data_IF_811065730337
#
_entry.id   IF_811065730337
#
_cell.length_a   1.000
_cell.length_b   1.000
_cell.length_c   1.000
_cell.angle_alpha   90.00
_cell.angle_beta   90.00
_cell.angle_gamma   90.00
#
_symmetry.space_group_name_H-M   'P 1'
#
loop_
_entity.id
_entity.type
_entity.pdbx_description
1 polymer ?
#
# COMPACT_ATOMS: atom_id res chain seq x y z
N UNK A 1 -6.88 4.49 9.44
CA UNK A 1 -6.18 5.73 8.46
C UNK A 1 -7.15 5.50 7.37
N UNK A 2 -8.23 5.70 7.32
CA UNK A 2 -8.85 5.65 5.61
C UNK A 2 -7.79 6.69 4.92
N UNK A 3 -7.42 6.15 3.77
CA UNK A 3 -6.24 7.34 3.12
C UNK A 3 -6.87 7.05 1.96
N UNK A 4 -7.57 8.06 1.30
CA UNK A 4 -7.61 7.69 -0.53
C UNK A 4 -6.69 8.65 -1.00
N UNK A 5 -5.73 7.79 -1.31
CA UNK A 5 -4.24 8.16 -2.33
C UNK A 5 -5.08 8.30 -3.50
N UNK A 6 -5.38 9.41 -4.30
CA UNK A 6 -5.54 10.02 -5.43
C UNK A 6 -4.03 10.13 -6.27
N UNK A 7 -3.21 8.87 -6.87
CA UNK A 7 -2.53 9.10 -7.91
C UNK A 7 -2.81 9.71 -8.81
N UNK A 8 -2.58 10.78 -9.59
CA UNK A 8 -3.62 12.03 -10.57
C UNK A 8 -1.78 10.77 -11.80
N UNK A 9 -2.00 9.94 -12.57
CA UNK A 9 -0.97 9.83 -14.09
C UNK A 9 -1.31 10.42 -14.90
N UNK A 10 -0.22 10.65 -15.43
CA UNK A 10 -0.04 11.44 -16.73
C UNK A 10 -0.75 11.10 -17.75
N UNK A 11 -1.29 11.52 -18.78
CA UNK A 11 -2.52 10.81 -19.58
C UNK A 11 -1.81 10.36 -21.00
N UNK A 12 -1.56 9.14 -20.61
CA UNK A 12 -1.22 7.98 -22.46
C UNK A 12 -1.83 7.90 -23.14
N UNK A 13 -1.68 9.05 -24.31
CA UNK A 13 -2.87 8.19 -25.13
C UNK A 13 -3.11 6.82 -25.55
N UNK A 14 -3.98 6.18 -25.11
CA UNK A 14 -4.30 5.02 -26.22
C UNK A 14 -4.61 4.05 -24.88
N UNK A 15 -5.51 3.59 -24.49
CA UNK A 15 -6.28 2.47 -24.58
C UNK A 15 -7.91 3.03 -24.50
N UNK A 16 -8.36 2.88 -25.52
CA UNK A 16 -9.97 2.71 -25.56
C UNK A 16 -10.44 1.35 -25.38
N UNK A 17 -10.69 1.12 -24.28
CA UNK A 17 -11.50 0.06 -24.07
C UNK A 17 -11.32 -1.15 -22.80
N UNK A 18 -12.07 -1.79 -22.12
CA UNK A 18 -12.12 -2.69 -20.99
C UNK A 18 -12.06 -2.78 -19.88
N UNK A 19 -13.34 -2.62 -19.05
CA UNK A 19 -13.39 -3.45 -17.44
C UNK A 19 -12.33 -2.79 -16.73
N UNK A 20 -13.00 -1.89 -16.16
CA UNK A 20 -12.65 -1.26 -14.61
C UNK A 20 -13.25 -2.19 -13.30
N UNK A 21 -12.46 -3.41 -13.85
CA UNK A 21 -12.50 -4.52 -12.64
C UNK A 21 -11.68 -3.53 -11.59
N UNK A 22 -12.15 -3.62 -10.21
CA UNK A 22 -12.34 -3.58 -8.79
C UNK A 22 -11.42 -4.74 -7.90
N UNK A 23 -10.59 -4.24 -7.87
CA UNK A 23 -9.26 -5.02 -7.12
C UNK A 23 -9.06 -5.10 -5.87
N UNK A 24 -9.52 -6.15 -5.02
CA UNK A 24 -9.28 -6.69 -3.59
C UNK A 24 -8.06 -7.20 -3.26
N UNK A 25 -7.67 -6.71 -2.30
CA UNK A 25 -6.36 -7.17 -1.33
C UNK A 25 -7.12 -7.28 0.07
N UNK A 26 -5.78 -8.11 0.67
CA UNK A 26 -6.11 -8.45 2.07
C UNK A 26 -4.22 -8.19 2.55
N UNK A 27 -4.28 -7.85 3.55
CA UNK A 27 -3.00 -8.10 4.59
C UNK A 27 -2.21 -9.88 4.31
N UNK A 28 -1.16 -9.95 4.05
CA UNK A 28 -0.94 -11.70 4.36
C UNK A 28 -0.48 -11.71 5.65
N UNK A 29 -0.56 -11.21 6.84
CA UNK A 29 -0.18 -11.26 7.55
C UNK A 29 -1.46 -12.04 8.58
N UNK A 30 -1.01 -12.73 9.50
CA UNK A 30 -1.71 -13.94 10.04
C UNK A 30 -3.09 -12.73 11.02
N UNK A 31 -2.47 -12.35 11.92
CA UNK A 31 -3.36 -10.97 12.89
C UNK A 31 -4.06 -9.98 12.20
N UNK A 32 -3.88 -10.06 10.70
CA UNK A 32 -4.08 -8.64 10.32
C UNK A 32 -5.34 -8.33 9.31
N UNK A 33 -6.63 -7.56 9.70
CA UNK A 33 -7.73 -8.04 9.29
C UNK A 33 -7.82 -7.02 7.78
N UNK A 34 -6.16 -6.05 7.64
CA UNK A 34 -6.71 -4.79 6.89
C UNK A 34 -6.85 -5.10 5.20
N UNK A 35 -7.87 -4.51 4.94
CA UNK A 35 -8.01 -4.74 3.07
C UNK A 35 -7.68 -3.25 2.32
N UNK A 36 -7.23 -3.61 1.24
CA UNK A 36 -7.23 -2.41 -0.01
C UNK A 36 -8.13 -2.47 -0.74
N UNK A 37 -8.82 -1.80 -1.25
CA UNK A 37 -9.41 -1.95 -2.76
C UNK A 37 -8.70 -0.80 -3.81
N UNK A 38 -8.97 -1.36 -5.06
CA UNK A 38 -7.84 -0.67 -6.17
C UNK A 38 -8.84 -0.09 -7.61
N UNK A 39 -9.55 0.53 -7.68
CA UNK A 39 -10.39 0.66 -8.94
C UNK A 39 -10.18 1.84 -9.55
N UNK A 40 -9.81 1.92 -10.67
CA UNK A 40 -9.37 3.06 -11.80
C UNK A 40 -10.91 3.28 -11.87
N UNK A 41 -11.47 4.73 -12.22
CA UNK A 41 -12.75 5.37 -12.72
C UNK A 41 -13.00 5.00 -13.83
N UNK A 42 -14.26 4.95 -14.36
CA UNK A 42 -14.77 5.02 -15.66
C UNK A 42 -14.39 6.30 -16.54
N UNK A 43 -14.81 7.30 -15.81
CA UNK A 43 -14.92 8.72 -16.80
C UNK A 43 -13.55 8.97 -17.05
N UNK A 44 -12.40 8.52 -15.93
CA UNK A 44 -10.88 9.01 -16.30
C UNK A 44 -9.48 7.59 -15.53
N UNK A 45 -9.76 7.27 -16.86
CA UNK A 45 -8.72 6.21 -16.53
C UNK A 45 -7.17 6.16 -15.63
N UNK A 46 -6.63 7.92 -15.82
CA UNK A 46 -5.41 8.41 -15.45
C UNK A 46 -5.68 8.53 -13.42
N UNK A 47 -7.30 7.91 -12.79
CA UNK A 47 -7.20 8.77 -11.93
C UNK A 47 -7.35 7.08 -11.37
N UNK A 48 -6.76 6.47 -10.37
CA UNK A 48 -6.68 5.24 -9.40
C UNK A 48 -6.84 5.75 -8.24
N UNK A 49 -8.02 4.46 -7.56
CA UNK A 49 -8.91 4.82 -6.25
C UNK A 49 -7.90 3.90 -5.48
N UNK A 50 -7.51 4.35 -4.19
CA UNK A 50 -7.38 3.35 -3.88
C UNK A 50 -7.94 3.69 -1.89
N UNK A 51 -8.16 2.79 -1.88
CA UNK A 51 -9.40 2.49 -0.25
C UNK A 51 -8.70 1.72 0.25
N UNK A 52 -8.04 1.90 1.46
CA UNK A 52 -7.62 1.40 2.21
C UNK A 52 -8.57 1.27 4.22
N UNK A 53 -8.96 -0.06 4.09
CA UNK A 53 -10.47 -0.22 5.46
C UNK A 53 -9.12 -1.19 6.73
N UNK A 54 -9.01 -0.11 8.12
CA UNK A 54 -8.44 -0.70 8.67
C UNK A 54 -7.15 -0.27 9.41
N UNK A 55 -6.25 -0.61 10.13
CA UNK A 55 -5.40 -0.19 10.57
C UNK A 55 -4.40 -1.32 11.00
N UNK A 56 -2.80 -1.14 10.27
CA UNK A 56 -2.06 -2.93 10.60
C UNK A 56 -1.59 -2.80 12.26
N UNK A 57 -1.93 -3.69 13.07
CA UNK A 57 -1.63 -4.41 14.21
C UNK A 57 0.09 -5.09 14.04
N UNK A 58 0.90 -4.80 12.91
CA UNK A 58 2.34 -5.75 12.77
C UNK A 58 3.50 -4.35 12.00
N UNK A 59 4.25 -4.69 13.01
CA UNK A 59 5.40 -4.18 11.52
C UNK A 59 5.18 -3.87 10.51
N UNK A 60 5.57 -3.49 10.15
CA UNK A 60 6.31 -3.28 8.29
C UNK A 60 7.30 -4.14 8.01
N UNK A 61 7.05 -5.40 7.36
CA UNK A 61 8.39 -6.43 7.14
C UNK A 61 9.58 -5.20 6.11
N UNK A 62 9.19 -4.64 5.21
CA UNK A 62 10.24 -4.41 4.43
C UNK A 62 10.85 -3.15 5.25
N UNK A 63 10.37 -2.24 6.46
CA UNK A 63 10.84 -1.68 7.27
C UNK A 63 11.76 -2.01 7.91
N UNK A 64 11.25 -3.51 8.74
CA UNK A 64 12.06 -4.28 9.64
C UNK A 64 13.40 -4.52 9.08
N UNK A 65 13.32 -5.00 7.63
CA UNK A 65 14.31 -5.33 7.06
C UNK A 65 15.62 -3.99 6.66
N UNK A 66 14.94 -3.01 6.65
CA UNK A 66 15.70 -2.13 6.21
C UNK A 66 16.73 -1.15 7.46
N UNK A 67 15.38 -1.63 8.29
CA UNK A 67 16.04 -1.12 9.88
C UNK A 67 17.22 -1.82 10.97
N UNK A 68 16.67 -3.11 10.29
CA UNK A 68 17.50 -4.07 11.12
C UNK A 68 18.92 -4.34 11.13
N UNK A 69 19.71 -3.85 10.46
CA UNK A 69 21.36 -3.70 10.40
C UNK A 69 21.37 -2.38 11.82
N UNK A 70 20.90 -1.29 11.43
CA UNK A 70 21.27 0.06 12.34
C UNK A 70 20.64 -0.57 14.12
N UNK A 71 19.45 -0.99 14.11
CA UNK A 71 18.78 -1.48 15.25
C UNK A 71 19.79 -2.87 15.83
N UNK A 72 20.18 -3.23 15.13
CA UNK A 72 21.33 -4.21 15.97
C UNK A 72 22.70 -3.39 16.53
N UNK A 73 23.46 -2.53 15.81
CA UNK A 73 24.35 -1.17 16.24
C UNK A 73 23.72 -0.62 17.29
N UNK A 74 22.48 0.07 17.28
CA UNK A 74 22.38 0.70 18.57
C UNK A 74 22.14 -0.14 19.56
N UNK A 75 21.56 -1.59 19.19
CA UNK A 75 21.28 -2.54 20.80
C UNK A 75 23.01 -3.02 20.93
N UNK A 76 24.17 -3.03 20.24
CA UNK A 76 25.43 -3.31 20.56
C UNK A 76 26.00 -2.35 21.55
N UNK A 77 25.70 -0.66 21.02
CA UNK A 77 26.22 0.39 21.50
C UNK A 77 25.68 0.65 22.56
N UNK A 78 24.29 0.54 23.09
CA UNK A 78 24.15 0.48 24.65
C UNK A 78 24.46 -0.53 25.28
N UNK A 79 25.43 -1.39 24.86
CA UNK A 79 26.15 -2.40 25.66
C UNK A 79 27.34 -1.73 26.48
N UNK A 80 28.20 -0.74 26.24
CA UNK A 80 29.05 -0.28 26.49
C UNK A 80 28.58 1.09 27.55
#
# INVERSE_FOLDING_TARGET
MVGIHLMAGTPSPGIRGSNNKRSYYRCTHHTCNVKKQVQRLAKDTSIVVTTYEGVHNHPCEKLMEALSPILKQLQFLSQF
#
